data_IF_782342512830
#
_entry.id   IF_782342512830
#
_cell.length_a   1.000
_cell.length_b   1.000
_cell.length_c   1.000
_cell.angle_alpha   90.00
_cell.angle_beta   90.00
_cell.angle_gamma   90.00
#
_symmetry.space_group_name_H-M   'P 1'
#
loop_
_entity.id
_entity.type
_entity.pdbx_description
1 polymer ?
#
# COMPACT_ATOMS: atom_id res chain seq x y z
N UNK A 1 -6.35 -17.08 2.27
CA UNK A 1 -5.66 -15.65 1.89
C UNK A 1 -6.02 -14.76 3.16
N UNK A 2 -5.05 -14.28 3.47
CA UNK A 2 -5.29 -13.32 4.34
C UNK A 2 -5.91 -12.06 4.48
N UNK A 3 -6.73 -10.77 4.60
CA UNK A 3 -6.75 -9.54 4.03
C UNK A 3 -6.04 -8.98 4.49
N UNK A 4 -5.22 -8.26 4.82
CA UNK A 4 -4.48 -6.55 5.04
C UNK A 4 -5.58 -5.80 5.24
N UNK A 5 -5.51 -5.24 6.82
CA UNK A 5 -5.57 -3.49 6.60
C UNK A 5 -4.81 -2.46 6.38
N UNK A 6 -5.23 -1.27 6.04
CA UNK A 6 -4.29 -0.42 5.91
C UNK A 6 -2.75 -0.12 6.81
N UNK A 7 -3.08 -0.22 7.85
CA UNK A 7 -2.24 0.12 9.10
C UNK A 7 -1.10 -1.22 9.04
N UNK A 8 -1.59 -2.24 8.54
CA UNK A 8 -0.71 -3.09 8.25
C UNK A 8 0.13 -2.86 6.85
N UNK A 9 -0.26 -2.41 6.05
CA UNK A 9 0.64 -1.54 4.58
C UNK A 9 1.13 -0.65 5.48
N UNK A 10 0.68 0.80 5.61
CA UNK A 10 1.24 1.34 6.62
C UNK A 10 2.82 1.28 7.16
N UNK A 11 2.53 0.85 8.32
CA UNK A 11 3.75 -0.15 8.84
C UNK A 11 4.78 -0.53 8.27
N UNK A 12 4.16 -1.38 7.45
CA UNK A 12 5.60 -1.84 6.71
C UNK A 12 6.16 -1.01 5.36
N UNK A 13 5.52 0.03 4.81
CA UNK A 13 6.29 1.32 4.25
C UNK A 13 7.15 2.30 4.70
N UNK A 14 6.60 2.42 5.96
CA UNK A 14 7.16 3.59 6.70
C UNK A 14 7.85 2.92 7.92
N UNK A 15 7.78 1.90 8.19
CA UNK A 15 8.67 1.51 9.54
C UNK A 15 8.62 2.32 10.53
N UNK A 16 7.66 2.97 10.90
CA UNK A 16 6.99 4.30 11.87
C UNK A 16 6.68 3.69 12.97
N UNK A 17 6.46 2.29 13.79
CA UNK A 17 6.25 1.61 14.90
C UNK A 17 7.44 0.92 15.55
N UNK A 18 7.90 0.18 16.78
CA UNK A 18 9.11 -0.63 16.84
C UNK A 18 8.20 -1.62 16.79
N UNK A 19 7.47 -1.98 17.41
CA UNK A 19 6.85 -3.34 17.69
C UNK A 19 5.88 -3.70 16.34
N UNK A 20 5.30 -2.88 15.96
CA UNK A 20 4.03 -3.50 14.77
C UNK A 20 4.72 -3.24 13.23
N UNK A 21 5.97 -2.72 12.75
CA UNK A 21 6.71 -2.69 11.41
C UNK A 21 7.36 -3.84 11.38
N UNK A 22 8.10 -4.53 11.93
CA UNK A 22 8.42 -5.78 12.18
C UNK A 22 7.38 -6.92 11.91
N UNK A 23 6.34 -6.74 12.42
CA UNK A 23 5.23 -7.33 12.23
C UNK A 23 4.65 -7.68 10.91
N UNK A 24 4.40 -6.49 10.68
CA UNK A 24 3.54 -5.87 9.04
C UNK A 24 4.94 -6.65 8.37
N UNK A 25 5.91 -6.62 8.30
CA UNK A 25 6.93 -6.94 7.41
C UNK A 25 6.50 -8.57 7.37
N UNK A 26 6.92 -9.17 8.60
CA UNK A 26 6.33 -10.82 8.25
C UNK A 26 5.30 -10.93 8.00
N UNK A 27 4.01 -10.08 8.02
CA UNK A 27 2.91 -10.86 7.42
C UNK A 27 2.96 -10.12 5.87
N UNK A 28 3.71 -9.23 5.71
CA UNK A 28 4.08 -8.88 4.11
C UNK A 28 4.90 -9.70 3.05
N UNK A 29 5.76 -10.29 3.76
CA UNK A 29 6.60 -10.76 2.82
C UNK A 29 6.90 -12.23 3.09
N UNK A 30 6.01 -12.99 4.23
CA UNK A 30 6.08 -14.35 4.29
C UNK A 30 4.78 -15.04 4.16
N UNK A 31 3.62 -13.99 4.05
CA UNK A 31 2.36 -14.75 3.90
C UNK A 31 1.94 -14.20 2.45
N UNK A 32 0.50 -14.92 1.96
CA UNK A 32 -0.23 -14.66 0.67
C UNK A 32 -1.18 -13.30 1.32
N UNK A 33 -1.14 -12.51 1.18
CA UNK A 33 -1.89 -10.97 1.27
C UNK A 33 -2.91 -10.70 0.51
N UNK A 34 -4.22 -10.61 0.86
CA UNK A 34 -4.96 -9.78 -0.10
C UNK A 34 -5.12 -8.24 0.37
N UNK A 35 -5.04 -7.13 -0.67
CA UNK A 35 -5.22 -5.86 -0.43
C UNK A 35 -6.16 -5.32 -1.47
N UNK A 36 -7.83 -5.30 -0.51
CA UNK A 36 -8.50 -4.69 -1.33
C UNK A 36 -8.66 -3.41 -1.61
N UNK A 37 -8.97 -2.64 -3.10
CA UNK A 37 -8.94 -1.38 -3.13
C UNK A 37 -9.30 -0.61 -2.47
N UNK A 38 -10.52 -0.38 -1.45
CA UNK A 38 -10.68 0.27 -0.89
C UNK A 38 -9.67 0.59 -0.14
N UNK A 39 -8.79 -0.62 0.93
CA UNK A 39 -7.45 -0.16 1.35
C UNK A 39 -6.65 0.44 0.96
N UNK A 40 -6.34 0.03 -0.14
CA UNK A 40 -5.52 0.75 -0.95
C UNK A 40 -5.64 2.00 -1.08
N UNK A 41 -7.16 2.45 -1.55
CA UNK A 41 -7.38 4.07 -1.44
C UNK A 41 -7.23 4.43 -0.15
N UNK A 42 -7.34 3.98 1.44
CA UNK A 42 -7.22 4.57 2.57
C UNK A 42 -5.94 4.66 2.81
N UNK A 43 -4.70 3.81 2.28
CA UNK A 43 -3.29 4.05 2.39
C UNK A 43 -3.10 4.84 1.96
N UNK A 44 -3.33 5.08 0.11
CA UNK A 44 -3.05 6.80 -0.66
C UNK A 44 -3.41 7.64 0.17
N UNK A 45 -4.43 7.57 0.36
CA UNK A 45 -5.11 9.06 1.40
C UNK A 45 -4.07 9.48 2.42
N UNK A 46 -3.69 8.39 3.22
CA UNK A 46 -3.29 8.93 4.47
C UNK A 46 -1.98 8.96 4.37
N UNK A 47 -0.85 8.54 3.61
CA UNK A 47 0.62 8.68 3.19
C UNK A 47 0.64 10.17 2.01
N UNK A 48 -0.61 10.87 1.71
CA UNK A 48 -0.54 12.05 1.10
C UNK A 48 -0.91 13.33 1.77
N UNK A 49 -2.30 12.67 3.09
CA UNK A 49 -2.44 13.61 3.80
C UNK A 49 -1.87 13.84 5.17
N UNK A 50 -1.53 12.35 5.85
CA UNK A 50 -1.33 12.58 7.24
C UNK A 50 0.14 12.32 7.00
N UNK A 51 0.86 11.90 6.12
CA UNK A 51 2.42 11.91 5.85
C UNK A 51 2.89 12.84 5.00
N UNK A 52 2.47 13.33 4.51
CA UNK A 52 2.80 14.79 3.25
C UNK A 52 3.79 13.94 2.06
N UNK A 53 3.75 12.93 1.87
CA UNK A 53 4.26 11.61 0.96
C UNK A 53 4.07 11.91 -0.45
N UNK A 54 4.75 12.42 -1.59
CA UNK A 54 4.72 12.70 -2.75
C UNK A 54 3.94 11.78 -3.28
N UNK A 55 2.77 12.01 -4.16
CA UNK A 55 2.47 10.86 -5.11
C UNK A 55 3.49 9.78 -5.81
N UNK A 56 4.39 10.57 -6.36
CA UNK A 56 5.19 9.82 -7.18
C UNK A 56 5.98 8.36 -6.16
N UNK A 57 6.17 8.52 -5.04
CA UNK A 57 6.67 7.70 -4.71
C UNK A 57 5.21 6.99 -3.61
N UNK A 58 4.56 7.39 -3.49
CA UNK A 58 3.12 6.16 -3.41
C UNK A 58 3.41 5.64 -4.57
N UNK A 59 3.41 5.59 -5.71
CA UNK A 59 2.85 5.05 -7.11
C UNK A 59 4.12 4.35 -6.91
N UNK A 60 5.27 4.71 -6.40
CA UNK A 60 6.43 3.18 -6.67
C UNK A 60 6.33 2.33 -5.91
N UNK A 61 6.32 3.02 -4.42
CA UNK A 61 6.18 1.90 -3.41
C UNK A 61 4.72 0.80 -3.49
N UNK A 62 3.62 1.32 -3.55
CA UNK A 62 2.85 0.44 -4.29
C UNK A 62 2.47 -0.50 -5.35
N UNK A 63 2.89 -0.16 -6.33
CA UNK A 63 3.30 -0.39 -7.39
C UNK A 63 4.48 -1.70 -7.17
N UNK A 64 5.55 -1.39 -6.63
CA UNK A 64 6.66 -2.46 -6.11
C UNK A 64 6.00 -3.65 -5.67
N UNK A 65 5.36 -3.28 -4.46
CA UNK A 65 4.32 -4.40 -3.89
C UNK A 65 3.68 -5.32 -4.61
N UNK A 66 2.83 -4.46 -5.80
CA UNK A 66 2.52 -5.66 -6.26
C UNK A 66 2.58 -6.02 -7.39
N UNK A 67 3.91 -5.80 -8.15
CA UNK A 67 4.80 -6.28 -9.32
C UNK A 67 5.49 -7.24 -8.65
N UNK A 68 5.73 -7.31 -7.26
CA UNK A 68 6.83 -8.33 -7.12
C UNK A 68 6.24 -8.92 -6.02
N UNK A 69 4.62 -8.99 -5.90
CA UNK A 69 3.73 -10.40 -5.63
C UNK A 69 4.17 -10.42 -4.34
N UNK A 70 4.52 -8.80 -3.72
CA UNK A 70 4.26 -8.71 -1.78
C UNK A 70 2.75 -8.88 -1.33
N UNK A 71 1.85 -8.56 -2.34
CA UNK A 71 0.24 -8.60 -1.76
C UNK A 71 -0.54 -8.70 -3.44
N UNK A 72 -1.52 -8.90 -3.15
CA UNK A 72 -2.62 -9.74 -4.18
C UNK A 72 -3.51 -8.39 -4.40
N UNK A 73 -4.28 -8.09 -5.54
CA UNK A 73 -4.98 -7.13 -5.45
C UNK A 73 -6.02 -7.84 -6.32
N UNK A 74 -7.21 -7.35 -6.61
CA UNK A 74 -8.35 -7.90 -7.59
C UNK A 74 -8.05 -6.25 -8.84
N UNK A 75 -7.76 -7.12 -9.78
CA UNK A 75 -7.82 -5.44 -10.72
C UNK A 75 -6.67 -4.41 -10.58
N UNK A 76 -5.76 -5.29 -10.10
CA UNK A 76 -4.36 -4.53 -10.27
C UNK A 76 -3.70 -3.76 -11.13
N UNK A 77 -4.02 -3.98 -12.54
CA UNK A 77 -3.67 -3.11 -13.90
C UNK A 77 -4.52 -2.32 -13.50
N UNK A 78 -5.87 -1.91 -13.16
CA UNK A 78 -6.75 -1.01 -13.54
C UNK A 78 -6.55 0.07 -12.02
N UNK A 79 -6.06 -0.81 -11.21
CA UNK A 79 -5.48 0.22 -9.74
C UNK A 79 -4.44 0.84 -10.15
N UNK A 80 -3.41 -0.01 -10.89
CA UNK A 80 -1.83 0.87 -10.92
C UNK A 80 -2.43 2.20 -11.91
N UNK A 81 -3.40 1.55 -12.98
CA UNK A 81 -3.53 2.59 -14.00
C UNK A 81 -4.32 3.93 -13.72
N UNK A 82 -4.79 4.27 -12.77
CA UNK A 82 -5.81 4.71 -12.14
C UNK A 82 -4.86 5.34 -11.12
N UNK A 83 -3.89 4.76 -10.19
CA UNK A 83 -3.04 5.67 -9.36
C UNK A 83 -1.94 6.21 -10.53
N UNK A 84 -1.63 6.05 -11.48
CA UNK A 84 -0.53 6.66 -12.24
C UNK A 84 -1.26 8.04 -13.08
N UNK A 85 -2.88 7.74 -13.21
CA UNK A 85 -3.44 8.70 -14.36
C UNK A 85 -4.38 9.61 -13.47
N UNK A 86 -4.65 9.53 -12.05
CA UNK A 86 -5.11 10.94 -11.37
C UNK A 86 -4.29 12.04 -10.91
N UNK A 87 -4.46 12.92 -11.08
CA UNK A 87 -4.03 14.16 -11.41
C UNK A 87 -4.23 14.84 -9.96
N UNK A 88 -3.56 15.72 -9.13
CA UNK A 88 -3.87 16.48 -7.46
C UNK A 88 -4.77 17.35 -8.00
N UNK A 89 -6.32 16.44 -7.38
CA UNK A 89 -7.06 17.30 -7.22
C UNK A 89 -7.05 18.55 -6.30
N UNK A 90 -6.45 19.81 -6.44
CA UNK A 90 -6.42 20.90 -5.87
C UNK A 90 -7.56 21.31 -5.16
#
# INVERSE_FOLDING_TARGET
MNIVDANVVLRYLLDDHAELSPQAAEIIEQQTVALPIEVACEVIYVLQKVYTIDRKDIQQQLGKLLTENLIEMDKSVVFLKGLNSAQPTG
#
